data_IF_884278205119
#
_entry.id   IF_884278205119
#
_cell.length_a   1.000
_cell.length_b   1.000
_cell.length_c   1.000
_cell.angle_alpha   90.00
_cell.angle_beta   90.00
_cell.angle_gamma   90.00
#
_symmetry.space_group_name_H-M   'P 1'
#
loop_
_entity.id
_entity.type
_entity.pdbx_description
1 polymer ?
#
# COMPACT_ATOMS: atom_id res chain seq x y z
N UNK A 1 -1.88 -2.57 7.49
CA UNK A 1 -0.35 -2.77 8.20
C UNK A 1 -0.16 -1.63 9.15
N UNK A 2 0.94 -2.29 10.28
CA UNK A 2 1.89 -0.90 11.17
C UNK A 2 1.95 -0.06 10.69
N UNK A 3 2.28 1.47 10.79
CA UNK A 3 3.03 2.35 10.64
C UNK A 3 4.17 2.20 10.28
N UNK A 4 4.78 1.30 10.33
CA UNK A 4 6.34 1.14 9.91
C UNK A 4 6.28 0.67 8.71
N UNK A 5 5.06 -0.05 8.10
CA UNK A 5 5.00 -0.57 6.72
C UNK A 5 4.77 0.03 5.39
N UNK A 6 4.21 1.72 6.58
CA UNK A 6 3.57 2.63 5.18
C UNK A 6 4.74 3.07 4.50
N UNK A 7 4.66 3.17 3.53
CA UNK A 7 5.65 4.12 2.37
C UNK A 7 5.18 5.96 2.86
N UNK A 8 6.68 6.51 2.55
CA UNK A 8 6.06 7.73 2.53
C UNK A 8 4.75 8.62 2.75
N UNK A 9 4.26 8.43 1.51
CA UNK A 9 2.58 9.02 0.76
C UNK A 9 1.73 8.51 1.61
N UNK A 10 2.05 7.50 2.21
CA UNK A 10 0.52 6.90 2.24
C UNK A 10 0.18 7.12 3.92
N UNK A 11 -1.24 7.84 3.98
CA UNK A 11 -2.20 7.50 5.40
C UNK A 11 -2.43 6.22 5.93
N UNK A 12 -3.01 5.28 5.06
CA UNK A 12 -3.49 3.97 4.95
C UNK A 12 -2.94 3.33 4.00
N UNK A 13 -2.50 2.01 4.22
CA UNK A 13 -2.47 1.15 2.94
C UNK A 13 -3.27 -0.41 3.33
N UNK A 14 -3.76 -0.96 2.06
CA UNK A 14 -4.32 -1.97 2.80
C UNK A 14 -3.75 -3.24 1.56
N UNK A 15 -3.23 -4.22 1.81
CA UNK A 15 -2.48 -4.84 1.02
C UNK A 15 -3.20 -6.01 0.40
N UNK A 16 -3.10 -6.38 -0.62
CA UNK A 16 -4.07 -7.39 -1.12
C UNK A 16 -3.62 -8.81 -1.86
N UNK A 17 -3.31 -9.91 -1.05
CA UNK A 17 -2.24 -11.03 -0.87
C UNK A 17 -3.60 -11.80 -1.55
N UNK A 18 -2.20 -12.63 -2.50
CA UNK A 18 -3.08 -13.83 -3.13
C UNK A 18 -2.10 -14.94 -2.64
N UNK A 19 -2.77 -16.40 -2.30
CA UNK A 19 -2.30 -17.39 -2.33
C UNK A 19 -1.75 -18.35 -3.62
N UNK A 20 -0.11 -18.39 -3.30
CA UNK A 20 0.67 -18.58 -4.35
C UNK A 20 0.99 -20.15 -3.92
N UNK A 21 0.24 -20.79 -4.53
CA UNK A 21 0.38 -22.45 -4.43
C UNK A 21 1.60 -23.06 -5.00
N UNK A 22 2.48 -22.83 -5.81
CA UNK A 22 3.84 -23.03 -6.48
C UNK A 22 4.61 -22.31 -4.70
N UNK A 23 5.08 -21.59 -3.92
CA UNK A 23 5.50 -20.89 -3.17
C UNK A 23 4.93 -21.55 -1.13
N UNK A 24 3.91 -22.03 -1.56
CA UNK A 24 2.94 -22.42 -0.49
C UNK A 24 3.24 -21.11 0.61
N UNK A 25 2.92 -19.86 -0.02
CA UNK A 25 2.59 -18.69 0.70
C UNK A 25 1.62 -18.18 0.38
N UNK A 26 1.04 -16.79 0.92
CA UNK A 26 0.68 -15.45 0.62
C UNK A 26 1.82 -14.64 -0.08
N UNK A 27 1.48 -13.87 -0.87
CA UNK A 27 2.06 -12.32 -1.45
C UNK A 27 0.86 -11.53 -1.76
N UNK A 28 1.65 -10.64 -1.76
CA UNK A 28 1.35 -8.82 -1.97
C UNK A 28 0.99 -9.50 -3.83
N UNK A 29 -0.22 -8.71 -4.05
CA UNK A 29 -0.30 -8.30 -5.68
C UNK A 29 -1.12 -7.30 -6.13
N UNK A 30 -1.60 -6.61 -5.17
CA UNK A 30 -1.81 -5.11 -5.14
C UNK A 30 -2.17 -4.81 -4.22
N UNK A 31 -2.20 -3.29 -4.23
CA UNK A 31 -2.30 -2.27 -2.91
C UNK A 31 -3.21 -0.94 -3.23
N UNK A 32 -3.67 -0.85 -2.04
CA UNK A 32 -5.04 0.38 -2.02
C UNK A 32 -4.36 1.74 -0.74
N UNK A 33 -3.67 2.60 -1.49
CA UNK A 33 -3.36 3.41 -0.30
C UNK A 33 -4.09 4.52 -0.82
N UNK A 34 -4.73 5.23 0.58
CA UNK A 34 -5.06 6.49 0.71
C UNK A 34 -4.17 7.54 1.04
N UNK A 35 -3.53 8.33 -0.08
CA UNK A 35 -2.49 9.74 0.28
C UNK A 35 -3.36 10.78 0.68
N UNK A 36 -4.20 10.97 0.87
CA UNK A 36 -4.75 12.57 1.62
C UNK A 36 -4.59 13.21 0.55
N UNK A 37 -4.06 14.25 0.87
CA UNK A 37 -3.13 15.66 0.25
C UNK A 37 -2.07 15.24 0.20
N UNK A 38 -1.49 14.55 -0.07
CA UNK A 38 0.22 14.57 0.07
C UNK A 38 0.91 14.75 -1.16
N UNK A 39 -0.19 13.98 -2.31
CA UNK A 39 0.47 14.22 -3.55
C UNK A 39 -0.40 15.44 -4.31
N UNK A 40 -1.34 15.92 -4.22
CA UNK A 40 -1.86 17.09 -4.44
C UNK A 40 -1.02 18.45 -4.13
N UNK A 41 -0.68 18.91 -2.94
CA UNK A 41 0.06 19.59 -2.23
C UNK A 41 1.37 19.56 -3.12
N UNK A 42 2.58 18.51 -3.10
CA UNK A 42 3.41 18.23 -4.10
C UNK A 42 3.27 19.14 -5.91
N UNK A 43 1.98 18.63 -6.18
CA UNK A 43 2.02 18.68 -7.55
C UNK A 43 1.11 20.16 -7.60
N UNK A 44 0.74 21.14 -6.75
CA UNK A 44 0.40 22.24 -6.61
C UNK A 44 -1.16 22.66 -6.78
N UNK A 45 -1.62 21.42 -6.94
CA UNK A 45 -2.81 21.15 -7.30
C UNK A 45 -4.15 21.34 -5.90
#
# INVERSE_FOLDING_TARGET
>A
MPTEELGAPAARKIDIEAWMPGRKIYGEVSSASNCTDYQARRLGA
#
